data_IF_851158211904
#
_entry.id   IF_851158211904
#
_cell.length_a   1.000
_cell.length_b   1.000
_cell.length_c   1.000
_cell.angle_alpha   90.00
_cell.angle_beta   90.00
_cell.angle_gamma   90.00
#
_symmetry.space_group_name_H-M   'P 1'
#
loop_
_entity.id
_entity.type
_entity.pdbx_description
1 polymer ?
#
# COMPACT_ATOMS: atom_id res chain seq x y z
N UNK A 1 19.99 7.17 17.03
CA UNK A 1 19.81 6.60 15.66
C UNK A 1 19.11 5.36 15.60
N UNK A 2 19.24 4.36 16.90
CA UNK A 2 18.42 3.16 16.87
C UNK A 2 16.76 3.58 17.47
N UNK A 3 15.99 4.30 17.85
CA UNK A 3 15.02 5.60 18.01
C UNK A 3 14.35 5.32 16.38
N UNK A 4 14.92 5.55 15.74
CA UNK A 4 14.66 6.30 14.49
C UNK A 4 14.55 5.37 13.50
N UNK A 5 15.14 4.73 13.41
CA UNK A 5 15.36 2.93 12.58
C UNK A 5 13.83 2.36 13.29
N UNK A 6 14.03 2.03 14.19
CA UNK A 6 12.35 1.67 14.80
C UNK A 6 11.03 2.12 14.10
N UNK A 7 11.35 3.37 14.41
CA UNK A 7 9.44 4.09 13.86
C UNK A 7 9.52 3.93 11.94
N UNK A 8 10.83 3.98 11.24
CA UNK A 8 10.52 4.01 9.74
C UNK A 8 10.53 2.64 9.68
N UNK A 9 11.03 1.44 10.26
CA UNK A 9 10.14 -0.20 10.07
C UNK A 9 8.63 -0.56 10.27
N UNK A 10 8.48 -0.14 11.16
CA UNK A 10 6.76 0.07 11.67
C UNK A 10 6.07 0.79 10.37
N UNK A 11 6.30 1.67 9.93
CA UNK A 11 5.72 2.67 8.68
C UNK A 11 5.90 1.83 7.69
N UNK A 12 6.45 0.98 6.95
CA UNK A 12 6.88 0.39 6.30
C UNK A 12 6.28 -0.70 6.24
N UNK A 13 5.90 -1.28 7.61
CA UNK A 13 5.19 -2.61 7.72
C UNK A 13 3.90 -2.02 7.51
N UNK A 14 3.09 -0.71 7.75
CA UNK A 14 2.23 -0.14 7.62
C UNK A 14 1.82 -0.31 6.35
N UNK A 15 2.59 0.48 5.62
CA UNK A 15 2.54 0.63 4.09
C UNK A 15 2.55 -0.54 2.95
N UNK A 16 3.09 -1.69 3.68
CA UNK A 16 3.19 -2.74 2.62
C UNK A 16 1.80 -3.49 3.41
N UNK A 17 1.12 -3.17 4.33
CA UNK A 17 -0.14 -3.89 4.93
C UNK A 17 -1.11 -3.05 4.04
N UNK A 18 -1.24 -1.85 4.12
CA UNK A 18 -2.08 -1.02 3.28
C UNK A 18 -2.05 -1.13 1.98
N UNK A 19 -1.14 -1.44 1.28
CA UNK A 19 -0.79 -2.39 -0.02
C UNK A 19 -1.28 -3.75 -0.73
N UNK A 20 -1.49 -4.45 0.60
CA UNK A 20 -1.77 -6.26 0.14
C UNK A 20 -3.13 -6.02 0.73
N UNK A 21 -3.75 -5.05 2.08
CA UNK A 21 -4.94 -5.02 1.57
C UNK A 21 -6.23 -4.11 1.11
N UNK A 22 -5.34 -3.00 0.30
CA UNK A 22 -5.62 -2.17 -1.23
C UNK A 22 -5.98 -3.69 -2.13
N UNK A 23 -5.16 -3.88 -1.87
CA UNK A 23 -5.28 -5.03 -3.15
C UNK A 23 -6.71 -6.04 -3.24
N UNK A 24 -6.51 -6.65 -1.76
CA UNK A 24 -7.53 -7.95 -1.34
C UNK A 24 -8.91 -6.89 -1.51
N UNK A 25 -9.03 -5.52 -1.01
CA UNK A 25 -10.43 -4.72 -1.24
C UNK A 25 -10.68 -5.26 -2.75
N UNK A 26 -9.55 -4.39 -3.66
CA UNK A 26 -10.06 -4.24 -4.87
C UNK A 26 -10.52 -5.85 -5.94
N UNK A 27 -9.71 -6.69 -5.24
CA UNK A 27 -10.60 -8.45 -5.59
C UNK A 27 -11.86 -8.49 -5.39
N UNK A 28 -11.79 -7.89 -4.18
CA UNK A 28 -13.15 -8.12 -3.36
C UNK A 28 -14.09 -7.58 -4.16
N UNK A 29 -14.18 -6.06 -4.39
CA UNK A 29 -15.28 -5.62 -5.05
C UNK A 29 -15.52 -5.92 -6.48
N UNK A 30 -14.41 -6.70 -7.10
CA UNK A 30 -14.39 -6.90 -8.43
C UNK A 30 -15.32 -7.95 -8.37
N UNK A 31 -15.04 -9.06 -7.82
CA UNK A 31 -15.99 -10.18 -7.46
C UNK A 31 -17.58 -9.57 -7.46
N UNK A 32 -17.37 -8.49 -6.47
CA UNK A 32 -19.31 -8.29 -6.48
C UNK A 32 -19.25 -7.58 -7.46
N UNK A 33 -18.80 -7.23 -8.17
CA UNK A 33 -19.29 -5.98 -9.59
C UNK A 33 -19.78 -7.21 -10.33
N UNK A 34 -18.91 -8.50 -10.57
CA UNK A 34 -19.33 -9.68 -11.51
C UNK A 34 -20.36 -10.64 -11.08
N UNK A 35 -20.82 -10.57 -9.83
CA UNK A 35 -21.86 -11.20 -9.12
C UNK A 35 -23.23 -10.18 -9.03
N UNK A 36 -23.27 -8.47 -9.00
CA UNK A 36 -24.27 -8.02 -8.66
C UNK A 36 -24.75 -7.06 -9.92
N UNK A 37 -23.73 -6.56 -10.83
CA UNK A 37 -24.06 -5.85 -12.17
C UNK A 37 -23.99 -4.20 -11.93
N UNK A 38 -24.17 -4.06 -10.38
CA UNK A 38 -24.21 -2.38 -9.83
C UNK A 38 -23.19 -1.51 -10.23
N UNK A 39 -23.81 -0.34 -10.89
CA UNK A 39 -22.58 0.87 -11.19
C UNK A 39 -21.74 0.77 -10.48
N UNK A 40 -22.17 1.12 -8.91
CA UNK A 40 -21.36 1.44 -7.55
C UNK A 40 -20.49 1.20 -7.31
N UNK A 41 -20.49 -0.83 -7.20
CA UNK A 41 -19.49 -1.36 -7.55
C UNK A 41 -18.72 -1.53 -7.97
N UNK A 42 -18.91 -0.45 -9.66
CA UNK A 42 -17.50 -0.20 -10.73
C UNK A 42 -16.46 0.69 -10.13
N UNK A 43 -17.27 1.60 -9.07
CA UNK A 43 -16.79 2.70 -8.66
C UNK A 43 -15.53 2.52 -7.50
N UNK A 44 -15.99 1.68 -6.45
CA UNK A 44 -15.35 0.45 -5.51
C UNK A 44 -14.15 -0.08 -5.77
N UNK A 45 -14.13 -0.75 -7.18
CA UNK A 45 -13.20 -1.47 -7.70
C UNK A 45 -12.13 -0.56 -8.21
N UNK A 46 -12.26 0.80 -8.67
CA UNK A 46 -11.30 1.60 -8.82
C UNK A 46 -10.24 2.54 -7.88
N UNK A 47 -11.39 2.74 -6.77
CA UNK A 47 -11.24 3.38 -5.66
C UNK A 47 -10.42 2.89 -4.73
N UNK A 48 -10.55 1.16 -4.46
CA UNK A 48 -9.75 0.15 -3.60
C UNK A 48 -8.29 0.08 -4.54
N UNK A 49 -8.33 -0.22 -5.74
CA UNK A 49 -6.92 -0.37 -6.74
C UNK A 49 -6.15 0.99 -6.44
N UNK A 50 -6.89 1.78 -6.56
CA UNK A 50 -6.19 3.15 -6.50
C UNK A 50 -5.83 3.23 -4.56
N UNK A 51 -6.06 3.45 -4.60
CA UNK A 51 -5.76 3.14 -2.93
C UNK A 51 -4.51 2.16 -2.63
N UNK A 52 -4.79 1.26 -3.58
CA UNK A 52 -3.77 -0.10 -3.01
C UNK A 52 -2.60 0.48 -3.70
N UNK A 53 -2.70 1.13 -5.08
CA UNK A 53 -1.15 1.55 -5.82
C UNK A 53 -0.60 2.89 -4.47
N UNK A 54 -1.87 3.84 -4.33
CA UNK A 54 -1.38 4.52 -3.16
C UNK A 54 -0.12 4.33 -2.17
N UNK A 55 -0.55 3.32 -1.75
CA UNK A 55 -0.17 2.29 -0.27
C UNK A 55 0.80 1.59 -0.70
N UNK A 56 1.03 1.23 -1.91
CA UNK A 56 2.26 0.86 -2.50
C UNK A 56 3.36 1.71 -2.93
N UNK A 57 2.83 2.95 -3.75
CA UNK A 57 4.34 3.94 -4.19
C UNK A 57 5.08 4.58 -2.65
N UNK A 58 3.75 4.73 -2.12
CA UNK A 58 4.46 5.15 -0.50
C UNK A 58 5.66 4.20 0.28
N UNK A 59 5.23 3.13 0.11
CA UNK A 59 6.19 1.87 0.84
C UNK A 59 7.34 2.10 0.15
N UNK A 60 7.71 1.74 -1.47
CA UNK A 60 8.58 2.03 -2.03
C UNK A 60 9.50 3.08 -1.77
N UNK A 61 9.00 4.26 -1.60
CA UNK A 61 9.66 5.60 -1.90
C UNK A 61 10.62 5.67 0.06
N UNK A 62 9.82 4.99 0.49
CA UNK A 62 10.61 5.03 1.93
C UNK A 62 11.70 3.91 2.36
N UNK A 63 11.46 2.76 1.37
CA UNK A 63 12.33 1.32 1.13
C UNK A 63 13.71 2.38 0.61
N UNK A 64 13.72 3.55 -0.10
CA UNK A 64 14.54 3.88 -1.37
C UNK A 64 15.27 4.73 -0.34
N UNK A 65 14.89 5.70 0.82
CA UNK A 65 15.24 6.41 1.36
C UNK A 65 16.30 5.69 2.65
N UNK A 66 15.74 4.53 3.04
CA UNK A 66 16.73 3.69 3.67
C UNK A 66 17.93 3.11 3.05
N UNK A 67 17.77 3.04 1.88
CA UNK A 67 18.69 2.37 1.57
C UNK A 67 20.10 3.76 1.62
N UNK A 68 19.99 4.61 0.94
CA UNK A 68 20.30 5.80 0.63
C UNK A 68 21.02 6.23 2.16
N UNK A 69 20.05 6.32 3.46
CA UNK A 69 20.69 6.44 4.58
C UNK A 69 21.83 5.54 5.04
N UNK A 70 22.22 4.49 4.46
CA UNK A 70 22.72 3.39 4.86
C UNK A 70 23.90 3.21 4.13
N UNK A 71 23.95 3.66 3.06
CA UNK A 71 25.32 4.01 2.18
C UNK A 71 26.28 5.16 2.78
N UNK A 72 25.41 6.10 3.24
CA UNK A 72 26.41 7.11 3.57
C UNK A 72 26.41 7.20 5.61
N UNK A 73 26.56 6.13 5.87
CA UNK A 73 26.54 5.55 7.27
C UNK A 73 27.38 4.21 7.52
N UNK A 74 28.46 3.82 6.29
CA UNK A 74 29.28 2.42 6.36
C UNK A 74 30.42 3.42 5.71
#
# INVERSE_FOLDING_TARGET
MALISDIILEETILNLLGFVVGLALGIFSYIGFKNTGSPTLFRLNIAFFSIGIGFGVVGFGYHDRVIHTKLCTD
#
